data_IF_040718301841
#
_entry.id   IF_040718301841
#
_cell.length_a   1.000
_cell.length_b   1.000
_cell.length_c   1.000
_cell.angle_alpha   90.00
_cell.angle_beta   90.00
_cell.angle_gamma   90.00
#
_symmetry.space_group_name_H-M   'P 1'
#
loop_
_entity.id
_entity.type
_entity.pdbx_description
1 polymer ?
#
# COMPACT_ATOMS: atom_id res chain seq x y z
N UNK A 1 23.03 -11.19 13.98
CA UNK A 1 22.22 -12.05 14.45
C UNK A 1 20.67 -11.75 14.68
N UNK A 2 19.80 -12.06 13.76
CA UNK A 2 18.22 -12.13 13.65
C UNK A 2 17.81 -12.98 15.18
N UNK A 3 17.30 -12.18 16.18
CA UNK A 3 16.59 -12.76 17.04
C UNK A 3 15.65 -13.62 16.68
N UNK A 4 15.93 -14.64 17.21
CA UNK A 4 14.59 -16.16 16.26
C UNK A 4 13.09 -15.63 17.21
N UNK A 5 12.17 -15.31 16.15
CA UNK A 5 11.16 -15.10 15.67
C UNK A 5 10.41 -15.52 16.45
N UNK A 6 9.13 -14.35 17.24
CA UNK A 6 7.94 -15.19 17.58
C UNK A 6 7.24 -15.24 16.06
N UNK A 7 6.92 -16.14 15.82
CA UNK A 7 6.33 -16.66 14.72
C UNK A 7 5.31 -15.38 14.05
N UNK A 8 5.76 -15.09 12.99
CA UNK A 8 4.65 -13.73 12.52
C UNK A 8 3.83 -14.37 12.27
N UNK A 9 2.59 -13.55 12.55
CA UNK A 9 1.06 -14.29 12.00
C UNK A 9 0.70 -12.72 11.45
N UNK A 10 0.15 -12.81 10.44
CA UNK A 10 -0.22 -11.33 10.21
C UNK A 10 -1.73 -11.49 10.13
N UNK A 11 -2.08 -10.04 10.65
CA UNK A 11 -3.78 -9.66 11.03
C UNK A 11 -4.29 -8.48 9.80
N UNK A 12 -3.18 -7.98 9.73
CA UNK A 12 -3.50 -6.57 8.40
C UNK A 12 -2.70 -6.68 7.06
N UNK A 13 -3.60 -6.50 6.46
CA UNK A 13 -2.58 -5.81 5.14
C UNK A 13 -3.29 -4.49 5.00
N UNK A 14 -2.26 -3.74 4.79
CA UNK A 14 -2.02 -2.50 4.76
C UNK A 14 -1.61 -2.04 3.20
N UNK A 15 -2.38 -1.58 2.41
CA UNK A 15 -1.75 -1.23 1.35
C UNK A 15 -1.88 0.31 0.66
N UNK A 16 -0.67 1.18 1.04
CA UNK A 16 -1.06 2.73 -0.26
C UNK A 16 -1.54 2.19 -1.39
N UNK A 17 -1.43 3.24 -1.92
CA UNK A 17 -2.56 3.61 -3.17
C UNK A 17 -1.48 3.73 -4.90
N UNK A 18 -1.51 4.80 -4.77
CA UNK A 18 -0.40 5.47 -5.51
C UNK A 18 0.99 5.13 -5.70
N UNK A 19 0.88 4.30 -6.95
CA UNK A 19 2.50 3.42 -7.14
C UNK A 19 2.56 2.13 -6.87
N UNK A 20 1.02 1.25 -6.13
CA UNK A 20 0.73 0.14 -5.55
C UNK A 20 -0.61 -0.63 -6.29
N UNK A 21 -1.54 0.19 -5.88
CA UNK A 21 -2.93 -0.19 -6.35
C UNK A 21 -2.82 0.32 -8.20
N UNK A 22 -2.34 1.64 -8.38
CA UNK A 22 -2.39 2.51 -9.50
C UNK A 22 -0.82 2.04 -10.01
N UNK A 23 -0.51 2.79 -10.53
CA UNK A 23 0.80 2.54 -11.87
C UNK A 23 1.16 3.83 -11.24
N UNK A 24 1.04 4.64 -10.13
CA UNK A 24 1.69 5.91 -9.65
C UNK A 24 1.71 7.32 -10.14
N UNK A 25 1.45 7.09 -11.74
CA UNK A 25 1.09 8.20 -13.07
C UNK A 25 -0.11 9.33 -12.35
N UNK A 26 0.09 10.49 -12.32
CA UNK A 26 -1.53 11.04 -12.73
C UNK A 26 -1.45 12.43 -13.69
N UNK A 27 -2.47 12.29 -14.34
CA UNK A 27 -2.98 13.12 -15.27
C UNK A 27 -3.71 14.40 -14.50
N UNK A 28 -2.31 15.45 -15.42
CA UNK A 28 -3.03 16.70 -15.19
C UNK A 28 -3.58 17.73 -15.70
N UNK A 29 -4.47 18.22 -15.85
CA UNK A 29 -5.06 19.59 -16.38
C UNK A 29 -4.40 20.86 -15.70
N UNK A 30 -4.82 21.93 -16.67
CA UNK A 30 -4.55 23.16 -15.92
C UNK A 30 -5.55 23.72 -14.47
N UNK A 31 -6.40 22.85 -14.43
CA UNK A 31 -7.62 22.90 -12.87
C UNK A 31 -7.06 21.91 -12.34
N UNK A 32 -6.00 20.82 -12.21
CA UNK A 32 -5.06 20.03 -11.28
C UNK A 32 -5.15 18.85 -11.98
N UNK A 33 -5.23 17.77 -10.69
CA UNK A 33 -5.62 15.80 -11.02
C UNK A 33 -6.57 15.49 -11.66
N UNK A 34 -6.72 14.79 -12.31
CA UNK A 34 -8.13 14.52 -13.50
C UNK A 34 -8.56 12.91 -13.25
N UNK A 35 -6.87 12.35 -13.26
CA UNK A 35 -6.67 11.14 -13.44
C UNK A 35 -6.00 10.26 -12.65
N UNK A 36 -6.30 8.83 -12.50
CA UNK A 36 -5.67 8.03 -11.99
C UNK A 36 -5.52 6.81 -12.89
N UNK A 37 -4.46 6.00 -13.15
CA UNK A 37 -4.41 4.42 -13.89
C UNK A 37 -4.36 3.37 -13.02
N UNK A 38 -5.52 2.58 -12.82
CA UNK A 38 -5.61 1.36 -12.19
C UNK A 38 -5.44 0.23 -13.10
N UNK A 39 -4.89 -0.95 -12.28
CA UNK A 39 -4.79 -1.95 -13.14
C UNK A 39 -5.78 -3.67 -13.29
N UNK A 40 -5.63 -4.57 -13.45
CA UNK A 40 -6.51 -5.19 -13.66
C UNK A 40 -6.14 -6.20 -12.67
N UNK A 41 -7.07 -7.45 -12.33
CA UNK A 41 -6.11 -8.27 -10.84
C UNK A 41 -6.64 -8.02 -9.99
N UNK A 42 -5.87 -7.01 -9.08
CA UNK A 42 -5.10 -6.83 -7.98
C UNK A 42 -6.70 -7.27 -7.04
N UNK A 43 -8.24 -6.50 -7.44
CA UNK A 43 -9.32 -6.18 -6.46
C UNK A 43 -9.56 -7.83 -6.69
N UNK A 44 -9.23 -8.93 -7.71
CA UNK A 44 -9.64 -10.18 -7.61
C UNK A 44 -8.61 -11.05 -7.00
N UNK A 45 -7.49 -10.39 -6.72
CA UNK A 45 -6.44 -11.22 -5.58
C UNK A 45 -6.43 -10.89 -4.45
N UNK A 46 -6.94 -9.58 -4.42
CA UNK A 46 -7.49 -9.55 -2.47
C UNK A 46 -8.74 -10.26 -2.25
N UNK A 47 -9.72 -10.36 -2.71
CA UNK A 47 -10.47 -11.39 -2.54
C UNK A 47 -10.35 -12.24 -2.01
N UNK A 48 -8.66 -13.17 -2.41
CA UNK A 48 -9.11 -14.52 -2.23
C UNK A 48 -8.02 -13.92 -0.55
N UNK A 49 -8.21 -13.33 -0.04
CA UNK A 49 -7.03 -12.72 1.26
C UNK A 49 -8.17 -12.45 2.21
N UNK A 50 -9.07 -11.70 1.44
CA UNK A 50 -10.36 -11.08 1.95
C UNK A 50 -10.82 -11.82 3.36
N UNK A 51 -11.22 -13.40 3.43
CA UNK A 51 -11.42 -14.07 4.60
C UNK A 51 -10.10 -14.36 5.49
N UNK A 52 -9.05 -13.91 5.48
CA UNK A 52 -7.82 -14.20 6.27
C UNK A 52 -7.02 -13.36 6.85
N UNK A 53 -7.02 -12.21 6.07
CA UNK A 53 -6.99 -10.73 6.26
C UNK A 53 -7.45 -9.59 6.42
N UNK A 54 -7.35 -8.58 7.30
CA UNK A 54 -7.79 -7.34 7.44
C UNK A 54 -7.50 -6.62 6.53
N UNK A 55 -8.23 -6.32 5.25
CA UNK A 55 -7.45 -5.16 4.09
C UNK A 55 -7.91 -3.75 4.01
N UNK A 56 -6.52 -3.06 4.64
CA UNK A 56 -6.70 -1.49 4.44
C UNK A 56 -5.81 -0.80 3.27
N UNK A 57 -6.69 0.44 3.10
CA UNK A 57 -6.09 1.17 2.42
C UNK A 57 -5.63 2.60 2.46
N UNK A 58 -4.72 2.96 2.40
CA UNK A 58 -4.08 4.31 3.08
C UNK A 58 -3.34 4.94 1.68
N UNK A 59 -3.88 6.50 1.76
CA UNK A 59 -3.07 7.55 0.41
C UNK A 59 -3.20 8.93 1.47
N UNK A 60 -1.69 9.17 0.82
CA UNK A 60 -1.62 10.99 1.25
C UNK A 60 -2.10 11.69 0.56
N UNK A 61 -2.08 11.71 -0.67
CA UNK A 61 -2.84 12.38 -1.99
C UNK A 61 -3.97 12.97 -1.69
N UNK A 62 -4.06 14.30 -0.59
CA UNK A 62 -4.99 14.72 -0.58
C UNK A 62 -6.01 15.25 -2.08
N UNK A 63 -5.26 15.77 -2.33
CA UNK A 63 -5.83 16.44 -3.96
C UNK A 63 -6.78 15.31 -5.19
N UNK A 64 -5.81 14.18 -5.14
CA UNK A 64 -6.52 13.05 -5.34
C UNK A 64 -7.28 12.06 -4.70
N UNK A 65 -7.92 12.51 -4.09
CA UNK A 65 -8.42 11.59 -2.96
C UNK A 65 -9.97 10.63 -3.21
N UNK A 66 -10.45 12.07 -3.80
CA UNK A 66 -11.87 11.58 -4.65
C UNK A 66 -11.61 10.61 -5.44
N UNK A 67 -10.97 10.50 -6.34
CA UNK A 67 -10.82 9.31 -7.26
C UNK A 67 -10.52 8.29 -6.87
N UNK A 68 -9.26 8.24 -5.90
CA UNK A 68 -8.92 7.01 -4.96
C UNK A 68 -9.99 6.22 -4.21
N UNK A 69 -10.95 7.22 -3.47
CA UNK A 69 -12.32 7.23 -2.71
C UNK A 69 -13.11 6.50 -3.97
N UNK A 70 -13.27 7.00 -4.80
CA UNK A 70 -13.89 5.83 -5.88
C UNK A 70 -14.44 4.51 -6.28
N UNK A 71 -12.04 4.66 -6.73
CA UNK A 71 -12.30 3.09 -6.48
C UNK A 71 -12.10 2.19 -5.88
N UNK A 72 -10.89 2.86 -4.35
CA UNK A 72 -11.26 1.68 -3.48
C UNK A 72 -12.28 1.37 -2.50
N UNK A 73 -13.30 2.82 -2.17
CA UNK A 73 -13.95 1.81 -0.95
C UNK A 73 -15.58 2.27 -2.16
N UNK A 74 -15.80 2.65 -2.70
CA UNK A 74 -17.06 2.45 -3.69
C UNK A 74 -17.05 1.70 -4.98
N UNK A 75 -16.02 1.15 -5.29
CA UNK A 75 -16.43 -0.19 -6.43
C UNK A 75 -15.68 -1.11 -5.78
N UNK A 76 -14.10 -1.23 -5.39
CA UNK A 76 -13.81 -2.28 -4.65
C UNK A 76 -14.40 -3.04 -3.06
N UNK A 77 -15.35 -1.71 -2.21
CA UNK A 77 -15.74 -2.17 -1.02
C UNK A 77 -14.42 -2.36 0.15
N UNK A 78 -13.23 -1.49 0.10
CA UNK A 78 -12.60 -1.64 0.98
C UNK A 78 -12.75 -0.51 2.18
N UNK A 79 -12.01 -0.41 3.00
CA UNK A 79 -11.47 0.70 4.39
C UNK A 79 -10.60 1.70 3.50
N UNK A 80 -10.55 2.98 3.46
CA UNK A 80 -9.31 3.75 2.50
C UNK A 80 -9.71 4.81 3.85
N UNK A 81 -8.06 5.24 4.32
CA UNK A 81 -7.85 6.23 5.13
C UNK A 81 -7.07 7.13 4.46
N UNK A 82 -6.83 8.53 4.75
CA UNK A 82 -6.36 9.76 4.06
C UNK A 82 -5.09 9.93 5.48
N UNK A 83 -4.17 9.63 4.86
CA UNK A 83 -2.88 9.42 6.01
C UNK A 83 -1.81 10.07 5.45
N UNK A 84 -1.04 11.30 5.77
CA UNK A 84 0.03 11.74 5.01
C UNK A 84 1.21 10.55 5.15
N UNK A 85 2.34 10.47 4.36
CA UNK A 85 3.10 9.84 4.28
C UNK A 85 4.22 9.84 5.18
N UNK A 86 4.69 11.03 5.77
CA UNK A 86 5.40 11.41 7.07
C UNK A 86 5.32 10.66 8.37
N UNK A 87 3.30 10.94 8.64
CA UNK A 87 2.69 10.30 9.71
C UNK A 87 1.96 9.22 10.04
N UNK A 88 2.18 8.08 8.65
CA UNK A 88 1.80 6.53 8.47
C UNK A 88 2.06 5.93 9.28
N UNK A 89 3.74 6.04 9.96
CA UNK A 89 3.79 4.89 11.00
C UNK A 89 3.36 5.47 12.58
N UNK A 90 3.01 6.58 12.78
CA UNK A 90 2.22 7.02 13.67
C UNK A 90 0.89 6.48 14.10
N UNK A 91 0.32 6.68 12.91
CA UNK A 91 -1.08 6.00 12.15
C UNK A 91 -1.29 4.43 12.79
N UNK A 92 -0.33 3.90 12.05
CA UNK A 92 -0.16 2.18 12.40
C UNK A 92 0.14 2.03 13.55
N UNK A 93 0.35 2.75 14.23
CA UNK A 93 1.20 2.43 15.74
C UNK A 93 0.04 2.80 16.53
N UNK A 94 -0.96 3.68 16.54
CA UNK A 94 -2.25 4.11 16.71
C UNK A 94 -3.24 2.82 16.38
N UNK A 95 -3.45 2.47 15.54
CA UNK A 95 -4.69 1.54 15.15
C UNK A 95 -4.14 0.40 14.85
N UNK A 96 -3.12 -0.49 14.63
CA UNK A 96 -2.26 -1.57 14.69
C UNK A 96 -1.73 -2.03 15.54
N UNK A 97 -1.10 -3.34 15.52
CA UNK A 97 -0.02 -3.51 16.10
C UNK A 97 0.91 -3.92 15.23
N UNK A 98 1.98 -3.22 14.98
CA UNK A 98 2.41 -3.45 13.11
C UNK A 98 3.49 -4.69 13.01
N UNK A 99 4.09 -5.16 14.36
CA UNK A 99 4.79 -6.74 14.12
C UNK A 99 3.90 -7.13 13.43
N UNK A 100 1.94 -7.43 13.50
CA UNK A 100 1.04 -8.26 12.74
C UNK A 100 0.77 -7.67 11.53
N UNK A 101 1.42 -6.49 11.29
CA UNK A 101 0.75 -5.75 9.85
C UNK A 101 1.90 -6.43 8.65
N UNK A 102 1.33 -6.54 7.18
CA UNK A 102 2.34 -6.67 6.53
C UNK A 102 1.25 -4.88 5.11
N UNK A 103 2.83 -4.37 5.76
CA UNK A 103 2.37 -2.97 4.87
C UNK A 103 3.60 -3.09 3.40
N UNK A 104 2.01 -2.68 2.37
CA UNK A 104 3.13 -2.65 0.71
C UNK A 104 3.13 -0.60 0.43
N UNK A 105 4.28 -0.57 0.01
CA UNK A 105 4.50 0.85 -0.83
C UNK A 105 5.40 0.79 -1.51
N UNK A 106 5.44 2.29 -2.21
CA UNK A 106 6.55 2.54 -2.99
C UNK A 106 7.40 3.85 -3.02
N UNK A 107 7.09 4.81 -1.78
CA UNK A 107 7.46 5.84 -1.59
C UNK A 107 8.61 5.97 -1.01
N UNK A 108 9.38 7.19 -0.70
CA UNK A 108 10.69 7.72 -0.14
C UNK A 108 10.39 7.43 1.13
N UNK A 109 9.20 7.69 1.65
CA UNK A 109 9.20 7.80 2.75
C UNK A 109 8.72 6.30 3.68
N UNK A 110 7.98 5.57 2.41
CA UNK A 110 7.67 3.95 3.19
C UNK A 110 8.44 3.05 3.49
N UNK A 111 10.28 3.38 3.26
CA UNK A 111 11.31 3.29 4.05
C UNK A 111 11.31 2.75 5.32
N UNK A 112 10.42 3.78 6.45
CA UNK A 112 10.33 3.94 7.60
C UNK A 112 9.12 3.01 8.44
N UNK A 113 8.13 2.82 7.31
CA UNK A 113 7.25 1.82 7.46
C UNK A 113 7.63 1.06 7.49
N UNK A 114 8.43 0.12 6.69
CA UNK A 114 9.16 -0.85 6.36
C UNK A 114 9.77 -1.66 7.35
N UNK A 115 10.26 -0.67 7.83
CA UNK A 115 11.67 -0.87 9.00
C UNK A 115 10.75 -1.08 10.54
N UNK A 116 9.50 -1.24 10.67
CA UNK A 116 8.31 -0.54 11.77
C UNK A 116 7.47 -1.62 11.63
N UNK A 117 6.70 -2.61 10.78
CA UNK A 117 6.10 -3.53 10.35
C UNK A 117 6.62 -4.86 10.51
N UNK A 118 5.51 -5.67 10.50
CA UNK A 118 6.32 -7.22 10.60
C UNK A 118 6.57 -8.13 9.24
N UNK A 119 6.19 -7.47 8.02
CA UNK A 119 6.19 -7.80 6.97
C UNK A 119 6.18 -6.61 6.05
N UNK A 120 7.01 -6.08 4.91
CA UNK A 120 7.14 -5.26 4.09
C UNK A 120 7.39 -5.55 2.93
N UNK A 121 6.45 -5.00 1.71
CA UNK A 121 6.11 -5.51 0.16
C UNK A 121 7.01 -4.14 -0.22
N UNK A 122 7.68 -4.13 -1.46
CA UNK A 122 7.51 -2.81 -2.45
C UNK A 122 7.27 -3.34 -3.58
N UNK A 123 7.10 -2.00 -4.42
CA UNK A 123 6.51 -2.67 -5.83
C UNK A 123 7.93 -3.36 -6.35
N UNK A 124 7.74 -3.49 -8.28
CA UNK A 124 9.27 -3.05 -9.01
C UNK A 124 9.64 -1.19 -9.51
N UNK A 125 8.71 -1.14 -9.34
CA UNK A 125 8.79 0.27 -10.01
C UNK A 125 8.64 1.40 -8.49
N UNK A 126 8.93 1.16 -7.63
CA UNK A 126 8.80 1.47 -6.57
C UNK A 126 10.30 2.46 -6.15
N UNK A 127 10.40 3.77 -5.37
CA UNK A 127 11.80 4.00 -5.18
C UNK A 127 12.83 3.34 -4.39
N UNK A 128 14.04 3.45 -4.72
CA UNK A 128 15.52 2.97 -4.30
C UNK A 128 15.10 2.45 -2.75
N UNK A 129 15.18 3.39 -2.53
CA UNK A 129 15.19 3.54 -0.72
C UNK A 129 14.19 2.94 -0.75
N UNK A 130 12.98 2.56 -1.00
CA UNK A 130 11.80 1.22 -0.54
C UNK A 130 12.52 -0.17 -0.81
N UNK A 131 12.99 -0.30 -2.21
CA UNK A 131 13.24 -0.84 -2.55
C UNK A 131 14.09 -2.01 -1.69
N UNK A 132 15.32 -1.42 -1.35
CA UNK A 132 16.82 -1.75 -0.22
C UNK A 132 15.96 -2.43 0.53
N UNK A 133 14.83 -1.68 1.24
CA UNK A 133 14.32 -1.81 2.80
C UNK A 133 13.58 -2.81 2.95
N UNK A 134 12.72 -2.71 1.73
CA UNK A 134 11.51 -4.18 1.23
C UNK A 134 12.04 -5.45 1.71
N UNK A 135 11.42 -6.15 2.84
CA UNK A 135 11.80 -7.84 2.44
C UNK A 135 11.66 -8.54 1.46
N UNK A 136 10.05 -7.77 0.81
CA UNK A 136 10.08 -8.44 -0.93
C UNK A 136 9.86 -7.63 -1.63
N UNK A 137 10.34 -7.72 -3.19
CA UNK A 137 10.11 -6.86 -4.23
C UNK A 137 9.49 -7.52 -4.87
N UNK A 138 7.85 -7.04 -5.36
CA UNK A 138 7.59 -7.45 -6.74
C UNK A 138 8.21 -7.47 -8.10
N UNK A 139 8.17 -8.75 -8.63
CA UNK A 139 8.59 -8.52 -10.48
C UNK A 139 7.34 -7.46 -11.08
N UNK A 140 6.70 -7.21 -10.75
CA UNK A 140 5.61 -6.40 -11.72
C UNK A 140 5.18 -4.83 -10.65
N UNK A 141 5.48 -4.04 -11.30
CA UNK A 141 4.88 -2.38 -11.20
C UNK A 141 3.67 -2.50 -10.56
N UNK A 142 3.79 -1.40 -9.48
CA UNK A 142 2.00 -0.85 -9.07
C UNK A 142 0.82 -0.60 -10.50
N UNK A 143 -0.28 -1.28 -9.88
CA UNK A 143 -1.11 -1.00 -11.56
C UNK A 143 -1.29 -2.33 -12.50
N UNK A 144 0.15 -2.52 -12.45
CA UNK A 144 0.72 -3.74 -13.43
C UNK A 144 0.50 -5.35 -12.95
N UNK A 145 -0.62 -5.46 -11.93
CA UNK A 145 -0.56 -6.99 -11.10
C UNK A 145 0.81 -6.83 -9.90
N UNK A 146 1.04 -6.26 -9.03
CA UNK A 146 2.20 -6.02 -8.58
C UNK A 146 1.54 -6.63 -7.07
N UNK A 147 -0.07 -5.98 -6.78
CA UNK A 147 -0.64 -6.57 -5.31
C UNK A 147 -0.96 -8.06 -5.70
N UNK A 148 -1.69 -8.92 -7.14
CA UNK A 148 -2.44 -9.68 -7.26
C UNK A 148 -0.81 -10.65 -7.29
N UNK A 149 0.21 -10.35 -7.22
CA UNK A 149 1.74 -10.99 -7.15
C UNK A 149 1.95 -11.50 -5.54
#
# INVERSE_FOLDING_TARGET
MKKHSKKFTPKTFILDVDGVLNTGQFLYSKTGKVMKIFGPDDNDALSLLKPYLKIVFVSGDRKGFSITKRRVVHDMKYDLHLVSTIKRIDWIKKNFSPENVIYMGDGIFDKYVFESVGYSISTANSDFSAKETANFVTKRGGGERAVSE
#
